data_IF_024362018394
#
_entry.id   IF_024362018394
#
_cell.length_a   1.000
_cell.length_b   1.000
_cell.length_c   1.000
_cell.angle_alpha   90.00
_cell.angle_beta   90.00
_cell.angle_gamma   90.00
#
_symmetry.space_group_name_H-M   'P 1'
#
loop_
_entity.id
_entity.type
_entity.pdbx_description
1 polymer ?
#
# COMPACT_ATOMS: atom_id res chain seq x y z
N UNK A 1 -36.63 -42.37 -17.43
CA UNK A 1 -37.94 -43.92 -16.91
C UNK A 1 -38.87 -43.38 -17.02
N UNK A 2 -39.77 -44.44 -17.64
CA UNK A 2 -41.42 -44.20 -18.21
C UNK A 2 -42.06 -43.64 -16.58
N UNK A 3 -42.55 -42.34 -16.76
CA UNK A 3 -43.85 -42.64 -15.97
C UNK A 3 -44.56 -43.52 -15.85
N UNK A 4 -45.17 -43.80 -14.33
CA UNK A 4 -46.16 -44.62 -13.84
C UNK A 4 -47.23 -43.97 -14.59
N UNK A 5 -47.88 -44.73 -15.46
CA UNK A 5 -49.40 -44.51 -16.53
C UNK A 5 -50.08 -45.01 -16.09
N UNK A 6 -51.52 -45.35 -16.57
CA UNK A 6 -52.72 -46.15 -16.51
C UNK A 6 -52.66 -46.61 -17.78
N UNK A 7 -51.81 -45.94 -19.21
CA UNK A 7 -52.10 -46.25 -20.38
C UNK A 7 -51.53 -47.67 -20.58
N UNK A 8 -52.24 -48.62 -21.64
CA UNK A 8 -52.29 -50.20 -22.00
C UNK A 8 -53.41 -50.46 -20.75
N UNK A 9 -54.19 -50.35 -20.36
CA UNK A 9 -55.50 -50.43 -19.98
C UNK A 9 -56.51 -50.69 -20.80
N UNK A 10 -57.12 -52.07 -21.02
CA UNK A 10 -57.95 -52.47 -22.60
C UNK A 10 -59.58 -51.35 -22.81
N UNK A 11 -60.08 -51.36 -23.21
CA UNK A 11 -60.93 -50.11 -23.51
C UNK A 11 -62.37 -50.30 -22.55
N UNK A 12 -62.36 -51.59 -22.37
CA UNK A 12 -63.26 -52.16 -21.46
C UNK A 12 -62.76 -52.81 -19.54
N UNK A 13 -61.76 -52.53 -19.27
CA UNK A 13 -61.07 -52.66 -18.32
C UNK A 13 -61.77 -54.32 -17.25
N UNK A 14 -61.22 -55.10 -17.30
CA UNK A 14 -61.92 -56.35 -16.11
C UNK A 14 -61.38 -55.60 -14.95
N UNK A 15 -62.31 -56.16 -13.85
CA UNK A 15 -61.51 -55.65 -12.06
C UNK A 15 -59.97 -56.24 -12.15
N UNK A 16 -59.78 -57.85 -12.54
CA UNK A 16 -58.53 -58.20 -12.62
C UNK A 16 -57.32 -57.27 -13.47
N UNK A 17 -57.49 -56.94 -14.75
CA UNK A 17 -57.03 -55.74 -15.29
C UNK A 17 -56.18 -54.32 -14.75
N UNK A 18 -57.52 -53.69 -13.91
CA UNK A 18 -57.00 -52.52 -13.42
C UNK A 18 -56.51 -53.55 -12.15
N UNK A 19 -56.28 -54.57 -11.23
CA UNK A 19 -55.77 -55.42 -9.79
C UNK A 19 -54.10 -55.09 -10.68
N UNK A 20 -53.91 -55.92 -11.46
CA UNK A 20 -52.98 -56.10 -11.91
C UNK A 20 -51.80 -54.84 -12.50
N UNK A 21 -52.26 -54.14 -13.00
CA UNK A 21 -52.10 -52.47 -13.44
C UNK A 21 -51.43 -51.58 -12.18
N UNK A 22 -52.67 -51.63 -11.38
CA UNK A 22 -51.88 -51.02 -9.75
C UNK A 22 -51.10 -52.07 -9.03
N UNK A 23 -50.98 -52.82 -9.21
CA UNK A 23 -49.57 -53.86 -8.84
C UNK A 23 -48.43 -53.46 -9.82
N UNK A 24 -48.34 -53.54 -10.84
CA UNK A 24 -47.49 -52.72 -11.95
C UNK A 24 -46.85 -51.41 -11.03
N UNK A 25 -47.79 -50.38 -11.19
CA UNK A 25 -47.71 -49.19 -10.70
C UNK A 25 -47.00 -48.99 -9.28
N UNK A 26 -47.38 -50.11 -8.42
CA UNK A 26 -47.23 -49.85 -7.03
C UNK A 26 -45.50 -50.50 -7.06
N UNK A 27 -45.00 -51.22 -7.85
CA UNK A 27 -44.19 -52.34 -8.02
C UNK A 27 -42.76 -51.14 -8.83
N UNK A 28 -43.34 -50.64 -10.21
CA UNK A 28 -42.49 -49.64 -10.91
C UNK A 28 -42.08 -48.09 -9.75
N UNK A 29 -43.52 -48.04 -8.91
CA UNK A 29 -43.17 -46.57 -7.60
C UNK A 29 -41.99 -46.93 -6.50
N UNK A 30 -41.98 -48.25 -6.26
CA UNK A 30 -41.63 -48.80 -5.25
C UNK A 30 -39.86 -49.25 -5.62
N UNK A 31 -39.91 -49.48 -6.92
CA UNK A 31 -38.74 -49.23 -7.59
C UNK A 31 -37.62 -48.04 -8.20
N UNK A 32 -38.74 -47.04 -8.41
CA UNK A 32 -38.24 -45.92 -7.79
C UNK A 32 -38.00 -45.24 -6.97
N UNK A 33 -38.61 -45.44 -5.64
CA UNK A 33 -38.46 -44.85 -4.03
C UNK A 33 -37.40 -46.05 -3.72
N UNK A 34 -36.77 -47.24 -3.87
CA UNK A 34 -35.96 -47.78 -3.67
C UNK A 34 -34.26 -47.50 -4.08
N UNK A 35 -34.16 -47.07 -5.61
CA UNK A 35 -33.47 -47.13 -6.28
C UNK A 35 -33.11 -45.67 -6.36
N UNK A 36 -33.61 -44.41 -5.73
CA UNK A 36 -33.55 -42.72 -5.96
C UNK A 36 -31.53 -42.75 -4.82
N UNK A 37 -31.01 -42.99 -4.11
CA UNK A 37 -29.88 -43.37 -3.93
C UNK A 37 -28.75 -44.02 -5.22
N UNK A 38 -29.58 -44.36 -6.17
CA UNK A 38 -28.25 -44.75 -7.77
C UNK A 38 -28.85 -44.07 -8.82
N UNK A 39 -29.73 -43.72 -8.68
CA UNK A 39 -30.20 -42.81 -9.80
C UNK A 39 -29.34 -41.57 -10.84
N UNK A 40 -29.37 -42.54 -12.23
CA UNK A 40 -28.41 -41.32 -12.89
C UNK A 40 -29.68 -40.33 -13.53
N UNK A 41 -29.52 -38.95 -13.40
CA UNK A 41 -29.98 -37.81 -12.96
C UNK A 41 -29.33 -37.02 -13.92
N UNK A 42 -30.00 -36.97 -15.20
CA UNK A 42 -29.80 -36.37 -16.72
C UNK A 42 -29.70 -35.15 -16.62
N UNK A 43 -30.84 -34.67 -15.58
CA UNK A 43 -31.14 -32.96 -15.74
C UNK A 43 -32.35 -32.78 -14.36
N UNK A 44 -31.77 -32.34 -13.41
CA UNK A 44 -32.61 -31.76 -12.33
C UNK A 44 -32.97 -29.87 -12.14
N UNK A 45 -34.32 -29.52 -12.55
CA UNK A 45 -34.88 -28.65 -12.27
C UNK A 45 -35.22 -28.50 -10.78
N UNK A 46 -34.93 -27.43 -10.40
CA UNK A 46 -35.06 -27.40 -8.86
C UNK A 46 -34.69 -26.26 -8.94
N UNK A 47 -35.81 -25.79 -7.69
CA UNK A 47 -35.54 -23.84 -7.21
C UNK A 47 -35.09 -24.03 -5.94
N UNK A 48 -35.25 -25.43 -5.34
CA UNK A 48 -33.92 -25.76 -4.15
C UNK A 48 -32.94 -27.01 -3.94
N UNK A 49 -32.04 -27.13 -3.97
CA UNK A 49 -31.53 -28.23 -4.16
C UNK A 49 -30.60 -28.39 -2.29
N UNK A 50 -31.47 -29.29 -1.46
CA UNK A 50 -30.87 -29.35 0.02
C UNK A 50 -30.45 -30.99 -0.17
N UNK A 51 -28.71 -30.48 -0.06
CA UNK A 51 -27.86 -31.54 0.09
C UNK A 51 -26.88 -31.78 1.03
N UNK A 52 -26.28 -32.64 1.59
CA UNK A 52 -24.89 -32.44 2.69
C UNK A 52 -23.99 -32.20 1.74
N UNK A 53 -23.34 -32.84 1.26
CA UNK A 53 -22.62 -33.25 0.19
C UNK A 53 -22.62 -33.61 -1.20
N UNK A 54 -22.23 -32.73 -1.95
CA UNK A 54 -22.40 -33.25 -3.76
C UNK A 54 -21.02 -33.10 -3.94
N UNK A 55 -20.75 -35.07 -4.05
CA UNK A 55 -19.42 -35.43 -4.62
C UNK A 55 -19.49 -35.66 -6.12
N UNK A 56 -18.93 -34.53 -6.83
CA UNK A 56 -18.58 -34.64 -8.17
C UNK A 56 -17.47 -34.55 -8.56
N UNK A 57 -16.96 -34.94 -10.19
CA UNK A 57 -15.96 -34.82 -10.71
C UNK A 57 -15.63 -33.01 -11.27
N UNK A 58 -16.82 -32.54 -11.49
CA UNK A 58 -16.42 -31.03 -12.02
C UNK A 58 -18.32 -30.52 -11.61
N UNK A 59 -18.15 -29.72 -10.68
CA UNK A 59 -19.28 -28.94 -10.40
C UNK A 59 -19.20 -27.48 -11.23
N UNK A 60 -20.17 -26.96 -11.74
CA UNK A 60 -20.45 -25.31 -12.28
C UNK A 60 -21.76 -24.84 -11.29
N UNK A 61 -21.38 -24.20 -10.45
CA UNK A 61 -22.29 -23.03 -9.57
C UNK A 61 -22.49 -21.67 -10.83
N UNK A 62 -23.36 -21.54 -10.82
CA UNK A 62 -23.09 -19.55 -11.80
C UNK A 62 -24.85 -19.45 -11.29
N UNK A 63 -24.06 -17.91 -10.87
CA UNK A 63 -25.29 -16.75 -10.35
C UNK A 63 -24.95 -15.80 -11.57
N UNK A 64 -26.43 -15.38 -12.04
CA UNK A 64 -26.29 -14.11 -12.83
C UNK A 64 -26.83 -13.28 -12.24
N UNK A 65 -25.96 -12.34 -12.09
CA UNK A 65 -26.32 -10.87 -11.74
C UNK A 65 -26.55 -9.72 -12.33
N UNK A 66 -27.22 -8.74 -11.76
CA UNK A 66 -27.36 -7.32 -12.69
C UNK A 66 -26.41 -6.94 -13.44
N UNK A 67 -26.53 -6.24 -14.88
CA UNK A 67 -25.97 -5.54 -16.01
C UNK A 67 -24.42 -6.54 -15.93
N UNK A 68 -25.00 -7.77 -16.23
CA UNK A 68 -23.88 -8.72 -16.67
C UNK A 68 -22.59 -9.45 -15.55
N UNK A 69 -22.93 -9.11 -14.40
CA UNK A 69 -22.27 -9.31 -13.39
C UNK A 69 -22.29 -10.88 -13.17
N UNK A 70 -21.47 -11.36 -12.84
CA UNK A 70 -21.75 -13.08 -12.09
C UNK A 70 -21.09 -13.69 -11.08
N UNK A 71 -21.47 -14.60 -10.82
CA UNK A 71 -20.31 -15.32 -9.38
C UNK A 71 -20.46 -16.64 -10.29
N UNK A 72 -18.97 -17.06 -10.84
CA UNK A 72 -18.67 -18.63 -11.29
C UNK A 72 -18.19 -19.42 -10.19
N UNK A 73 -18.38 -20.72 -10.09
CA UNK A 73 -17.38 -21.78 -9.49
C UNK A 73 -17.32 -23.03 -10.60
N UNK A 74 -15.88 -23.34 -10.96
CA UNK A 74 -16.32 -24.21 -11.99
C UNK A 74 -15.14 -24.95 -12.34
N UNK A 75 -14.89 -26.11 -12.93
CA UNK A 75 -13.39 -26.40 -12.73
C UNK A 75 -12.42 -26.09 -13.04
N UNK A 76 -12.43 -24.93 -13.42
CA UNK A 76 -11.06 -23.55 -13.88
C UNK A 76 -11.00 -23.14 -12.26
N UNK A 77 -11.61 -23.15 -11.00
CA UNK A 77 -12.12 -22.41 -9.94
C UNK A 77 -13.40 -21.21 -9.61
N UNK A 78 -12.28 -20.10 -8.94
CA UNK A 78 -13.76 -19.42 -8.87
C UNK A 78 -13.68 -18.01 -9.45
N UNK A 79 -14.66 -17.37 -10.10
CA UNK A 79 -14.52 -16.00 -10.75
C UNK A 79 -15.77 -15.38 -10.60
N UNK A 80 -15.34 -13.72 -9.77
CA UNK A 80 -16.47 -13.34 -9.77
C UNK A 80 -16.08 -12.24 -10.58
N UNK A 81 -16.88 -11.35 -11.41
CA UNK A 81 -17.60 -10.46 -12.18
C UNK A 81 -18.41 -8.92 -12.46
N UNK A 82 -18.25 -7.97 -12.35
CA UNK A 82 -18.79 -6.81 -12.29
C UNK A 82 -19.57 -6.23 -13.61
N UNK A 83 -19.85 -7.17 -14.58
CA UNK A 83 -20.09 -7.02 -15.64
C UNK A 83 -19.22 -6.08 -16.73
N UNK A 84 -18.04 -5.78 -16.30
CA UNK A 84 -17.04 -5.44 -17.38
C UNK A 84 -15.90 -5.94 -16.68
N UNK A 85 -15.52 -6.61 -15.97
CA UNK A 85 -14.23 -7.54 -15.69
C UNK A 85 -14.14 -8.24 -14.16
N UNK A 86 -13.35 -9.06 -14.29
CA UNK A 86 -13.10 -10.31 -13.42
C UNK A 86 -12.48 -9.54 -11.84
N UNK A 87 -12.91 -8.97 -11.02
CA UNK A 87 -12.77 -8.62 -9.66
C UNK A 87 -11.78 -9.76 -8.78
N UNK A 88 -12.23 -10.69 -8.66
CA UNK A 88 -11.86 -12.04 -7.60
C UNK A 88 -11.68 -13.07 -9.06
N UNK A 89 -10.94 -13.48 -8.61
CA UNK A 89 -10.40 -14.88 -9.45
C UNK A 89 -9.60 -15.61 -8.64
N UNK A 90 -9.95 -17.16 -8.30
CA UNK A 90 -9.11 -18.10 -7.74
C UNK A 90 -8.75 -19.17 -9.03
N UNK A 91 -7.87 -19.62 -9.21
CA UNK A 91 -7.66 -20.58 -10.06
C UNK A 91 -7.52 -21.71 -8.91
N UNK A 92 -7.46 -23.14 -10.05
CA UNK A 92 -7.11 -24.86 -9.56
C UNK A 92 -5.69 -24.63 -8.75
N UNK A 93 -4.22 -23.78 -8.79
CA UNK A 93 -3.69 -24.01 -7.83
C UNK A 93 -3.55 -22.78 -6.85
N UNK A 94 -4.91 -22.61 -6.59
CA UNK A 94 -5.38 -21.87 -5.05
C UNK A 94 -4.77 -20.16 -5.29
N UNK A 95 -4.42 -19.92 -6.51
CA UNK A 95 -4.08 -18.58 -7.19
C UNK A 95 -4.68 -17.69 -6.75
N UNK A 96 -4.82 -16.43 -5.72
CA UNK A 96 -5.76 -15.41 -5.98
C UNK A 96 -5.75 -14.22 -7.28
N UNK A 97 -6.07 -13.39 -7.50
CA UNK A 97 -5.98 -12.50 -8.60
C UNK A 97 -7.31 -11.78 -7.82
N UNK A 98 -6.94 -10.27 -7.53
CA UNK A 98 -8.08 -9.35 -7.33
C UNK A 98 -7.50 -8.02 -8.08
N UNK A 99 -8.70 -7.47 -9.13
CA UNK A 99 -8.74 -6.32 -9.65
C UNK A 99 -10.33 -5.34 -9.28
N UNK A 100 -9.71 -4.81 -8.08
CA UNK A 100 -10.82 -3.48 -7.78
C UNK A 100 -11.20 -4.54 -5.98
N UNK A 101 -10.86 -3.92 -5.56
CA UNK A 101 -11.75 -4.11 -3.54
C UNK A 101 -11.50 -3.12 -3.11
N UNK A 102 -12.81 -2.86 -2.17
CA UNK A 102 -12.80 -2.20 -1.16
C UNK A 102 -12.80 -3.18 0.45
N UNK A 103 -12.21 -2.45 1.40
CA UNK A 103 -11.84 -2.81 2.74
C UNK A 103 -12.17 -1.87 3.43
N UNK A 104 -13.45 -1.84 4.33
CA UNK A 104 -13.93 -0.78 5.02
C UNK A 104 -14.36 -1.44 6.74
N UNK A 105 -13.83 -0.27 7.29
CA UNK A 105 -14.82 -0.78 9.16
C UNK A 105 -15.71 -0.57 9.25
N UNK A 106 -16.69 0.19 8.82
CA UNK A 106 -17.88 0.48 8.85
C UNK A 106 -18.49 1.05 7.07
N UNK A 107 -19.88 0.95 7.57
CA UNK A 107 -20.50 1.71 6.00
C UNK A 107 -19.79 3.18 6.18
N UNK A 108 -18.68 3.07 4.95
CA UNK A 108 -18.31 4.58 4.47
C UNK A 108 -16.67 4.26 4.98
N UNK A 109 -16.12 5.13 5.42
CA UNK A 109 -15.09 5.31 6.15
C UNK A 109 -14.22 4.94 7.78
N UNK A 110 -12.97 4.53 8.06
CA UNK A 110 -12.21 4.45 7.35
C UNK A 110 -12.27 3.22 6.14
N UNK A 111 -11.42 3.47 4.96
CA UNK A 111 -11.39 2.26 4.15
C UNK A 111 -10.33 2.56 3.23
N UNK A 112 -10.06 1.10 3.00
CA UNK A 112 -8.90 1.00 1.83
C UNK A 112 -9.38 0.38 0.42
N UNK A 113 -8.73 1.08 -0.60
CA UNK A 113 -9.39 0.93 -2.11
C UNK A 113 -8.52 0.64 -2.84
N UNK A 114 -8.51 -0.60 -3.37
CA UNK A 114 -7.83 -0.82 -4.67
C UNK A 114 -8.41 -0.50 -5.88
N UNK A 115 -7.86 0.35 -6.60
CA UNK A 115 -8.57 0.77 -7.94
C UNK A 115 -7.79 0.82 -8.96
N UNK A 116 -7.74 -0.11 -10.14
CA UNK A 116 -6.70 0.16 -11.28
C UNK A 116 -7.05 1.41 -12.33
N UNK A 117 -8.05 1.91 -12.17
CA UNK A 117 -8.54 3.13 -13.03
C UNK A 117 -7.49 4.33 -12.47
N UNK A 118 -7.33 4.28 -11.04
CA UNK A 118 -6.95 5.75 -10.45
C UNK A 118 -5.76 5.03 -9.49
N UNK A 119 -5.56 5.04 -8.52
CA UNK A 119 -4.98 5.35 -7.46
C UNK A 119 -4.55 3.07 -6.92
N UNK A 120 -3.56 3.09 -7.33
CA UNK A 120 -3.72 1.22 -7.06
C UNK A 120 -3.81 0.80 -5.81
N UNK A 121 -3.33 1.46 -4.70
CA UNK A 121 -3.87 1.07 -3.86
C UNK A 121 -4.16 2.75 -2.90
N UNK A 122 -5.30 3.24 -2.17
CA UNK A 122 -5.29 4.32 -1.16
C UNK A 122 -5.75 3.57 0.19
N UNK A 123 -5.47 4.78 1.46
CA UNK A 123 -6.37 4.38 2.92
C UNK A 123 -7.20 5.64 2.87
N UNK A 124 -8.20 5.83 3.03
CA UNK A 124 -8.68 6.80 3.42
C UNK A 124 -9.26 7.12 4.60
N UNK A 125 -9.13 8.02 5.33
CA UNK A 125 -9.91 8.31 6.66
C UNK A 125 -11.30 9.44 5.96
N UNK A 126 -11.27 9.90 5.12
CA UNK A 126 -12.56 10.68 4.85
C UNK A 126 -12.35 10.75 3.36
N UNK A 127 -13.03 12.11 2.54
CA UNK A 127 -13.08 11.60 1.28
C UNK A 127 -11.84 12.84 0.92
N UNK A 128 -11.24 13.71 1.86
CA UNK A 128 -9.96 14.72 1.60
C UNK A 128 -9.05 14.29 1.98
N UNK A 129 -9.08 13.39 3.17
CA UNK A 129 -7.68 13.11 3.91
C UNK A 129 -7.76 11.55 3.70
N UNK A 130 -6.22 11.76 3.09
CA UNK A 130 -5.86 9.96 2.51
C UNK A 130 -4.97 10.01 2.08
N UNK A 131 -4.20 8.32 2.23
CA UNK A 131 -2.84 8.19 1.49
C UNK A 131 -2.88 7.15 0.49
N UNK A 132 -2.29 7.49 -0.36
CA UNK A 132 -2.18 6.34 -2.59
C UNK A 132 -0.75 6.23 -2.59
N UNK A 133 -0.67 5.20 -2.83
CA UNK A 133 0.23 4.60 -3.96
C UNK A 133 -0.23 5.19 -5.33
N UNK A 134 -0.20 6.28 -6.05
CA UNK A 134 -0.13 6.76 -7.45
C UNK A 134 0.66 5.84 -8.00
N UNK A 135 0.74 4.88 -9.26
CA UNK A 135 1.70 4.45 -10.11
C UNK A 135 2.32 5.02 -11.27
N UNK A 136 1.82 6.47 -10.98
CA UNK A 136 2.97 6.96 -12.15
C UNK A 136 2.99 8.72 -11.68
N UNK A 137 3.32 8.82 -10.50
CA UNK A 137 3.30 9.93 -10.15
C UNK A 137 4.98 10.76 -10.61
N UNK A 138 4.62 11.63 -11.54
CA UNK A 138 5.71 12.69 -12.14
C UNK A 138 6.45 11.17 -12.89
N UNK A 139 6.08 10.52 -13.53
CA UNK A 139 6.74 9.33 -14.45
C UNK A 139 6.98 8.00 -13.36
N UNK A 140 7.05 7.80 -12.14
CA UNK A 140 7.05 6.58 -11.48
C UNK A 140 6.33 6.32 -10.46
N UNK A 141 6.46 5.33 -9.44
CA UNK A 141 5.38 5.07 -8.65
C UNK A 141 5.75 6.14 -7.51
N UNK A 142 4.64 6.61 -6.93
CA UNK A 142 4.96 7.29 -5.62
C UNK A 142 3.82 6.99 -4.43
N UNK A 143 4.31 7.40 -2.84
CA UNK A 143 3.09 7.37 -1.90
C UNK A 143 3.19 8.70 -2.16
N UNK A 144 1.78 9.47 -2.28
CA UNK A 144 1.27 10.82 -2.19
C UNK A 144 0.25 10.87 -1.11
N UNK A 145 0.16 11.94 0.23
CA UNK A 145 -0.64 12.14 0.74
C UNK A 145 -1.19 13.61 0.57
N UNK A 146 -2.82 13.21 0.96
CA UNK A 146 -3.61 14.14 0.63
C UNK A 146 -4.03 14.78 1.58
N UNK A 147 -4.66 16.13 2.45
CA UNK A 147 -4.96 16.45 3.18
C UNK A 147 -5.96 17.77 2.48
N UNK A 148 -7.14 18.06 2.68
CA UNK A 148 -8.54 18.43 2.00
C UNK A 148 -8.58 18.74 0.58
N UNK A 149 -8.33 17.25 0.33
CA UNK A 149 -8.36 17.19 -1.21
C UNK A 149 -7.41 17.21 -1.90
N UNK A 150 -6.04 18.12 -1.51
CA UNK A 150 -4.40 18.74 -2.07
C UNK A 150 -3.72 17.72 -1.69
N UNK A 151 -2.96 17.22 -2.41
CA UNK A 151 -1.59 16.41 -2.32
C UNK A 151 -0.78 17.25 -1.28
N UNK A 152 -0.44 17.06 -0.01
CA UNK A 152 0.55 17.69 0.41
C UNK A 152 1.90 17.57 0.73
N UNK A 153 2.01 16.08 0.52
CA UNK A 153 3.42 15.58 0.46
C UNK A 153 3.45 14.39 -0.41
N UNK A 154 4.89 13.80 -0.52
CA UNK A 154 5.15 12.91 -1.54
C UNK A 154 6.41 12.02 -1.59
N UNK A 155 6.74 10.69 -1.31
CA UNK A 155 7.77 9.99 -1.40
C UNK A 155 7.79 8.93 -2.50
N UNK A 156 8.72 9.91 -3.78
CA UNK A 156 8.52 8.91 -5.07
C UNK A 156 10.19 8.94 -5.45
N UNK A 157 10.14 8.19 -6.38
CA UNK A 157 11.57 7.44 -7.14
C UNK A 157 11.78 8.84 -8.02
N UNK A 158 12.75 9.43 -8.46
CA UNK A 158 13.54 9.62 -9.14
C UNK A 158 14.65 9.21 -9.79
N UNK A 159 15.07 10.06 -10.78
CA UNK A 159 16.28 8.97 -11.73
C UNK A 159 18.00 9.21 -10.71
N UNK A 160 18.60 8.33 -10.06
CA UNK A 160 19.44 7.80 -9.50
C UNK A 160 18.54 8.22 -8.09
N UNK A 161 17.63 8.72 -7.61
CA UNK A 161 17.09 8.80 -5.92
C UNK A 161 15.99 8.28 -5.55
N UNK A 162 15.42 9.05 -4.16
CA UNK A 162 14.01 9.30 -3.49
C UNK A 162 14.37 10.90 -3.61
N UNK A 163 12.84 11.07 -3.93
CA UNK A 163 12.44 12.51 -3.49
C UNK A 163 11.47 12.67 -2.57
N UNK A 164 11.74 13.07 -1.07
CA UNK A 164 10.80 13.56 -0.18
C UNK A 164 10.40 14.85 -0.43
N UNK A 165 8.99 15.04 -0.79
CA UNK A 165 8.40 16.66 -0.76
C UNK A 165 7.39 16.48 -0.24
N UNK A 166 7.06 18.12 0.06
CA UNK A 166 5.97 18.64 0.52
C UNK A 166 5.52 19.57 -0.08
N UNK A 167 4.19 20.11 0.23
CA UNK A 167 3.44 21.40 -0.53
C UNK A 167 3.84 22.46 0.48
N UNK A 168 4.03 22.52 1.65
CA UNK A 168 4.63 23.35 2.83
C UNK A 168 5.92 23.29 3.46
N UNK A 169 5.51 22.96 5.10
CA UNK A 169 6.86 22.68 5.98
C UNK A 169 6.73 21.30 5.86
N UNK A 170 7.97 20.48 5.34
CA UNK A 170 8.63 19.23 5.82
C UNK A 170 8.87 19.48 7.27
N UNK A 171 8.33 18.87 8.43
CA UNK A 171 8.73 18.60 9.27
C UNK A 171 9.36 17.09 10.06
N UNK A 172 10.61 17.23 9.72
CA UNK A 172 11.58 15.78 10.39
C UNK A 172 11.44 15.87 12.00
N UNK A 173 11.29 15.19 12.74
CA UNK A 173 11.56 15.37 14.37
C UNK A 173 11.45 13.61 14.41
N UNK A 174 12.40 13.51 15.98
CA UNK A 174 12.74 12.06 16.24
C UNK A 174 12.94 12.41 17.81
N UNK A 175 12.54 12.10 18.16
CA UNK A 175 12.78 12.21 20.17
C UNK A 175 13.99 11.94 20.26
N UNK A 176 15.36 11.24 19.75
CA UNK A 176 16.76 11.15 20.08
C UNK A 176 17.44 11.81 19.17
N UNK A 177 16.90 12.69 18.39
CA UNK A 177 17.47 13.70 17.22
C UNK A 177 17.42 13.02 15.61
N UNK A 178 17.72 13.46 14.83
CA UNK A 178 18.17 13.27 13.28
C UNK A 178 19.41 13.28 12.99
N UNK A 179 19.92 12.10 12.22
CA UNK A 179 20.95 11.39 12.17
C UNK A 179 21.03 11.52 10.37
N UNK A 180 21.96 12.36 9.92
CA UNK A 180 22.12 12.48 8.13
C UNK A 180 23.46 11.78 7.70
N UNK A 181 23.74 10.43 7.47
CA UNK A 181 24.57 10.21 7.15
C UNK A 181 24.48 9.81 5.57
N UNK A 182 25.90 10.12 5.41
CA UNK A 182 26.50 9.81 3.44
C UNK A 182 27.89 8.92 3.66
N UNK A 183 27.06 7.70 2.50
CA UNK A 183 28.25 6.99 1.94
C UNK A 183 28.70 7.94 0.71
N UNK A 184 28.58 8.83 0.13
CA UNK A 184 29.18 9.32 -1.10
C UNK A 184 29.62 10.51 -0.76
N UNK A 185 28.84 11.86 -1.52
CA UNK A 185 29.45 13.48 -1.35
C UNK A 185 28.42 13.91 0.43
N UNK A 186 28.94 14.76 0.73
CA UNK A 186 28.39 15.22 1.20
C UNK A 186 26.87 15.92 1.19
N UNK A 187 26.32 16.17 2.62
CA UNK A 187 24.76 16.65 2.54
C UNK A 187 24.81 18.09 2.23
N UNK A 188 24.33 18.62 1.09
CA UNK A 188 24.34 19.74 0.70
C UNK A 188 23.25 20.12 1.04
N UNK A 189 23.68 21.67 1.53
CA UNK A 189 23.12 22.87 1.87
C UNK A 189 22.94 23.78 1.40
N UNK A 190 21.29 24.54 0.85
CA UNK A 190 22.00 25.39 -0.30
C UNK A 190 22.73 26.95 0.35
N UNK A 191 22.06 27.14 1.52
CA UNK A 191 22.14 28.38 2.21
C UNK A 191 22.26 27.67 3.97
N UNK A 192 23.30 27.92 4.19
CA UNK A 192 23.97 27.99 6.10
C UNK A 192 22.71 28.72 6.81
N UNK A 193 22.28 29.61 6.15
CA UNK A 193 21.12 30.89 6.80
C UNK A 193 20.06 30.12 7.10
N UNK A 194 19.37 29.11 6.44
CA UNK A 194 18.26 28.10 6.06
C UNK A 194 18.36 27.16 7.51
N UNK A 195 19.56 26.96 8.17
CA UNK A 195 19.59 26.18 9.55
C UNK A 195 20.04 27.36 10.45
N UNK A 196 18.71 27.28 11.20
CA UNK A 196 18.29 28.01 12.67
C UNK A 196 18.41 27.10 14.04
N UNK A 197 18.66 28.17 14.72
CA UNK A 197 18.80 27.65 16.12
C UNK A 197 16.83 28.27 16.50
N UNK A 198 16.27 27.44 16.75
CA UNK A 198 15.12 27.98 17.26
C UNK A 198 15.11 28.96 18.62
N UNK A 199 15.92 28.55 19.17
CA UNK A 199 15.23 28.86 20.37
C UNK A 199 15.88 29.97 21.26
N UNK A 200 17.20 30.35 20.09
CA UNK A 200 17.95 31.77 20.08
C UNK A 200 17.87 32.84 18.72
N UNK A 201 17.04 32.08 17.78
CA UNK A 201 16.76 32.68 16.40
C UNK A 201 17.71 33.21 15.09
N UNK A 202 19.00 32.75 16.02
CA UNK A 202 20.26 32.47 15.19
C UNK A 202 20.57 31.34 14.44
N UNK A 203 21.05 32.07 13.02
CA UNK A 203 21.07 31.06 11.66
C UNK A 203 22.25 30.48 12.33
N UNK A 204 22.87 28.92 11.41
CA UNK A 204 24.30 28.81 11.27
C UNK A 204 25.34 29.57 10.90
N UNK A 205 25.00 30.87 9.73
CA UNK A 205 25.66 31.63 9.21
C UNK A 205 26.22 32.89 10.09
N UNK A 206 25.02 32.85 11.20
CA UNK A 206 25.08 34.01 11.94
C UNK A 206 26.63 33.25 12.87
N UNK A 207 26.49 31.95 13.38
CA UNK A 207 27.35 31.18 14.65
C UNK A 207 28.33 31.04 13.76
N UNK A 208 28.74 30.72 12.71
CA UNK A 208 29.51 30.66 11.64
C UNK A 208 30.54 32.04 11.74
N UNK A 209 32.08 31.97 12.45
CA UNK A 209 33.22 33.16 12.04
C UNK A 209 33.20 33.33 10.65
N UNK A 210 32.90 34.43 9.82
CA UNK A 210 32.84 34.83 8.98
C UNK A 210 34.25 34.77 8.49
N UNK A 211 34.76 33.80 7.41
CA UNK A 211 36.29 33.61 6.91
C UNK A 211 37.00 35.15 6.43
N UNK A 212 37.79 35.15 7.02
CA UNK A 212 38.78 36.70 6.62
C UNK A 212 38.43 37.95 7.64
N UNK A 213 37.19 37.75 8.21
CA UNK A 213 36.83 38.71 9.33
C UNK A 213 37.97 38.90 10.41
N UNK A 214 38.72 39.69 10.55
CA UNK A 214 39.81 39.80 11.85
C UNK A 214 39.11 39.74 13.02
N UNK A 215 39.67 38.42 14.07
CA UNK A 215 38.98 38.82 15.44
C UNK A 215 38.92 40.20 15.81
N UNK A 216 38.00 40.67 16.92
CA UNK A 216 38.25 41.38 17.74
C UNK A 216 39.85 41.80 18.66
N UNK A 217 40.59 43.13 19.07
CA UNK A 217 41.84 43.08 19.19
C UNK A 217 41.65 42.08 20.79
N UNK A 218 42.70 40.88 20.42
CA UNK A 218 42.78 40.13 22.11
C UNK A 218 43.95 40.49 22.76
N UNK A 219 44.12 40.38 23.77
CA UNK A 219 45.33 41.02 24.80
C UNK A 219 46.56 40.72 24.91
N UNK A 220 47.50 41.44 25.00
CA UNK A 220 48.68 41.24 24.82
C UNK A 220 49.30 40.02 24.30
N UNK A 221 49.95 39.80 23.32
CA UNK A 221 50.94 38.88 22.91
C UNK A 221 52.23 39.11 22.83
N UNK A 222 53.10 38.23 23.54
CA UNK A 222 54.21 38.09 23.56
C UNK A 222 55.34 37.35 22.86
N UNK A 223 54.82 36.09 22.38
CA UNK A 223 55.36 35.51 21.86
C UNK A 223 56.23 34.43 22.67
N UNK A 224 55.99 34.15 23.87
CA UNK A 224 56.48 33.81 25.13
C UNK A 224 57.56 34.51 25.63
N UNK A 225 57.85 35.43 25.18
CA UNK A 225 59.16 36.23 25.51
C UNK A 225 58.85 37.35 26.54
N UNK A 226 59.05 37.44 27.54
CA UNK A 226 58.17 38.92 28.62
C UNK A 226 58.49 40.22 28.10
N UNK A 227 57.97 40.89 28.51
CA UNK A 227 58.56 42.51 27.73
C UNK A 227 59.40 43.10 28.83
N UNK A 228 60.19 43.07 27.55
CA UNK A 228 61.39 44.03 28.11
C UNK A 228 62.53 42.94 28.00
N UNK A 229 62.14 42.31 27.49
CA UNK A 229 63.72 41.04 27.31
C UNK A 229 64.67 41.71 25.89
N UNK A 230 66.19 41.80 26.48
CA UNK A 230 67.24 42.18 25.90
C UNK A 230 67.65 40.79 25.20
N UNK A 231 67.26 41.13 23.86
CA UNK A 231 68.26 40.02 22.45
C UNK A 231 69.27 40.52 22.19
N UNK A 232 69.86 39.24 21.53
CA UNK A 232 71.51 39.77 21.29
C UNK A 232 71.21 39.60 19.72
N UNK A 233 71.71 40.42 18.44
CA UNK A 233 71.93 40.37 17.36
C UNK A 233 73.01 40.05 16.90
N UNK A 234 72.80 38.72 15.93
CA UNK A 234 74.04 38.40 15.25
C UNK A 234 75.13 39.19 14.94
N UNK A 235 74.98 40.93 14.40
CA UNK A 235 76.13 42.18 14.68
C UNK A 235 76.97 41.89 15.85
N UNK A 236 76.49 41.46 17.13
CA UNK A 236 77.05 41.85 18.51
C UNK A 236 76.42 42.86 19.45
N UNK A 237 75.26 43.78 18.85
CA UNK A 237 74.24 44.53 19.20
C UNK A 237 73.14 43.84 19.71
N UNK A 238 72.08 44.65 20.76
CA UNK A 238 71.56 44.41 21.47
C UNK A 238 70.02 45.49 20.74
N UNK A 239 68.80 44.42 20.97
CA UNK A 239 67.34 44.95 20.61
C UNK A 239 66.60 44.38 21.93
N UNK A 240 65.22 45.45 22.11
CA UNK A 240 64.34 45.39 23.96
C UNK A 240 63.34 44.77 22.70
N UNK A 241 62.83 43.73 23.44
CA UNK A 241 61.48 42.97 22.65
C UNK A 241 60.22 43.77 23.62
N UNK A 242 59.25 44.31 22.93
CA UNK A 242 58.00 44.68 23.42
C UNK A 242 57.21 43.52 22.91
N UNK A 243 56.16 43.50 23.63
CA UNK A 243 55.01 42.49 23.38
C UNK A 243 54.17 43.39 22.68
N UNK A 244 53.16 43.05 22.03
CA UNK A 244 52.27 43.80 20.76
C UNK A 244 51.28 43.73 21.95
N UNK A 245 50.73 45.46 22.13
CA UNK A 245 49.94 45.79 23.23
C UNK A 245 48.41 44.82 22.70
N UNK A 246 48.46 45.04 21.72
CA UNK A 246 46.79 44.02 20.86
C UNK A 246 47.62 43.66 19.64
N UNK A 247 46.90 42.45 19.73
CA UNK A 247 46.80 41.88 18.29
C UNK A 247 45.47 41.24 18.18
N UNK A 248 45.34 40.66 16.33
CA UNK A 248 44.44 40.22 15.93
C UNK A 248 44.30 39.27 14.61
N UNK A 249 43.63 38.17 14.85
CA UNK A 249 43.72 37.08 14.23
C UNK A 249 43.09 37.29 12.84
N UNK A 250 43.27 37.04 11.51
CA UNK A 250 42.16 36.46 10.35
C UNK A 250 41.81 35.29 10.91
N UNK A 251 40.66 35.01 10.89
CA UNK A 251 39.60 33.60 10.68
C UNK A 251 40.12 33.06 9.52
N UNK A 252 40.81 31.75 9.42
CA UNK A 252 40.79 31.04 8.28
C UNK A 252 39.95 29.81 7.56
#
# INVERSE_FOLDING_TARGET
MPVPTFAGLPPFPEFDDVVNKVNQLVNQLRNLLLNLDTLNIVELNADVINSGTVNAGKVTVKSDLNAGAYILIDGNGMTINDGSKNTFQVNINGQVTMTSATIQSSTGYPKVVMNPNGTLFGAYKDASNFVSVDPQFAGAPGYVLYSGGNPVGVLHSITNGIELFGSGNLQLQGPNGINLITLGPPVTIQDWSYLQNVATGKTLADDMATKGISTGPSGGHNHGIPDGTVLLTSGGGSVTYFAAPNHTHAQK
#
